data_IF_441673658824
#
_entry.id   IF_441673658824
#
_cell.length_a   1.000
_cell.length_b   1.000
_cell.length_c   1.000
_cell.angle_alpha   90.00
_cell.angle_beta   90.00
_cell.angle_gamma   90.00
#
_symmetry.space_group_name_H-M   'P 1'
#
loop_
_entity.id
_entity.type
_entity.pdbx_description
1 polymer ?
#
# COMPACT_ATOMS: atom_id res chain seq x y z
N UNK A 1 -15.29 -10.87 -6.27
CA UNK A 1 -14.34 -9.52 -6.66
C UNK A 1 -14.71 -8.26 -6.54
N UNK A 2 -14.54 -7.72 -5.12
CA UNK A 2 -15.12 -6.00 -5.64
C UNK A 2 -14.53 -5.74 -6.34
N UNK A 3 -14.71 -4.89 -7.17
CA UNK A 3 -13.87 -4.06 -7.94
C UNK A 3 -14.09 -2.65 -7.26
N UNK A 4 -14.70 -2.48 -6.13
CA UNK A 4 -14.87 -1.21 -5.17
C UNK A 4 -13.76 -0.89 -4.59
N UNK A 5 -12.75 -2.05 -4.73
CA UNK A 5 -11.40 -1.10 -3.76
C UNK A 5 -10.45 -0.72 -4.68
N UNK A 6 -10.57 -0.52 -6.29
CA UNK A 6 -10.01 -0.02 -6.62
C UNK A 6 -10.68 1.83 -7.06
N UNK A 7 -9.17 2.71 -6.77
CA UNK A 7 -9.93 4.20 -7.00
C UNK A 7 -10.31 4.57 -8.23
N UNK A 8 -12.10 5.34 -8.32
CA UNK A 8 -12.33 5.09 -8.90
C UNK A 8 -12.05 6.30 -9.61
N UNK A 9 -11.56 7.36 -9.62
CA UNK A 9 -10.48 8.18 -9.97
C UNK A 9 -9.38 8.56 -9.84
N UNK A 10 -8.34 9.34 -9.97
CA UNK A 10 -7.18 10.06 -9.49
C UNK A 10 -6.62 10.93 -8.64
N UNK A 11 -8.27 11.45 -8.26
CA UNK A 11 -8.36 13.18 -7.33
C UNK A 11 -8.51 12.59 -6.21
N UNK A 12 -7.95 13.35 -5.22
CA UNK A 12 -8.69 13.11 -3.78
C UNK A 12 -8.11 11.33 -3.11
N UNK A 13 -6.97 10.91 -3.80
CA UNK A 13 -6.56 9.80 -3.75
C UNK A 13 -5.67 9.65 -1.94
N UNK A 14 -5.88 8.46 -1.34
CA UNK A 14 -4.97 8.64 0.05
C UNK A 14 -4.68 7.30 0.68
N UNK A 15 -3.86 7.40 0.98
CA UNK A 15 -2.64 6.16 1.64
C UNK A 15 -3.33 5.44 2.80
N UNK A 16 -3.76 4.47 3.24
CA UNK A 16 -4.04 4.26 4.93
C UNK A 16 -2.38 4.38 5.16
N UNK A 17 -2.43 4.89 6.40
CA UNK A 17 -0.74 5.02 7.45
C UNK A 17 -0.28 3.81 7.70
N UNK A 18 -1.32 2.22 8.18
CA UNK A 18 -0.93 1.33 8.43
C UNK A 18 -0.62 0.64 7.39
N UNK A 19 -1.50 0.22 6.20
CA UNK A 19 -1.05 -0.72 5.22
C UNK A 19 -1.01 -0.10 4.34
N UNK A 20 -0.92 1.29 3.19
CA UNK A 20 -0.29 1.72 2.50
C UNK A 20 -1.55 1.75 1.43
N UNK A 21 -2.53 0.88 1.43
CA UNK A 21 -3.65 1.05 0.19
C UNK A 21 -4.00 2.44 0.02
N UNK A 22 -4.39 2.57 -1.03
CA UNK A 22 -4.58 3.83 -1.59
C UNK A 22 -6.24 3.34 -1.92
N UNK A 23 -7.26 4.49 -1.97
CA UNK A 23 -8.33 4.80 -2.06
C UNK A 23 -8.70 6.12 -2.29
N UNK A 24 -10.13 6.34 -2.76
CA UNK A 24 -10.29 7.89 -2.86
C UNK A 24 -11.00 8.10 -1.62
N UNK A 25 -10.96 9.44 -0.83
CA UNK A 25 -11.88 9.10 0.61
C UNK A 25 -12.95 9.33 0.89
N UNK A 26 -14.12 9.08 -0.21
CA UNK A 26 -15.11 8.75 -0.23
C UNK A 26 -15.11 7.07 -0.54
N UNK A 27 -14.56 6.21 -0.67
CA UNK A 27 -14.39 4.81 -0.60
C UNK A 27 -13.80 4.48 1.12
N UNK A 28 -12.75 5.66 1.74
CA UNK A 28 -12.59 5.37 2.75
C UNK A 28 -13.53 4.97 3.92
N UNK A 29 -14.69 6.27 3.91
CA UNK A 29 -15.56 6.57 4.44
C UNK A 29 -16.85 5.75 4.18
N UNK A 30 -16.69 5.46 3.10
CA UNK A 30 -17.89 4.61 2.66
C UNK A 30 -17.74 2.84 2.98
N UNK A 31 -16.22 2.35 2.78
CA UNK A 31 -16.00 1.15 2.91
C UNK A 31 -15.27 1.07 4.28
N UNK A 32 -14.57 2.10 4.89
CA UNK A 32 -13.14 1.94 5.56
C UNK A 32 -12.13 1.59 5.08
N UNK A 33 -10.84 0.89 5.55
CA UNK A 33 -10.04 0.01 4.85
C UNK A 33 -10.01 -1.44 5.26
N UNK A 34 -9.79 -1.88 3.96
CA UNK A 34 -10.36 -3.57 3.89
C UNK A 34 -9.22 -4.61 4.36
N UNK A 35 -8.02 -3.89 4.59
CA UNK A 35 -6.94 -4.42 5.52
C UNK A 35 -7.31 -4.25 7.24
N UNK A 36 -7.43 -3.43 7.44
CA UNK A 36 -7.49 -2.37 8.88
C UNK A 36 -8.46 -1.51 9.26
N UNK A 37 -9.84 -1.68 8.66
CA UNK A 37 -11.16 -0.78 9.34
C UNK A 37 -11.55 -1.94 10.97
N UNK A 38 -10.98 -2.84 11.05
CA UNK A 38 -11.15 -4.18 12.09
C UNK A 38 -10.62 -3.37 13.72
N UNK A 39 -9.62 -2.74 13.33
CA UNK A 39 -8.61 -1.48 14.26
C UNK A 39 -8.88 -0.47 14.34
N UNK A 40 -8.75 0.36 13.03
CA UNK A 40 -9.19 1.96 12.76
C UNK A 40 -10.32 2.22 12.77
N UNK A 41 -11.67 1.69 12.26
CA UNK A 41 -12.60 1.98 12.38
C UNK A 41 -13.28 3.26 11.93
N UNK A 42 -12.81 2.97 10.54
CA UNK A 42 -12.46 4.53 9.76
C UNK A 42 -13.85 4.35 8.93
N UNK A 43 -14.88 3.39 8.69
CA UNK A 43 -16.42 3.20 8.37
C UNK A 43 -17.48 4.14 8.87
N UNK A 44 -17.58 5.65 8.36
CA UNK A 44 -18.72 5.96 8.38
C UNK A 44 -18.20 7.48 9.59
N UNK A 45 -16.83 7.18 9.22
CA UNK A 45 -15.81 8.38 10.34
C UNK A 45 -15.25 9.25 9.80
N UNK A 46 -15.69 10.17 8.71
CA UNK A 46 -14.36 10.90 7.98
C UNK A 46 -13.45 11.74 8.86
N UNK A 47 -13.70 11.82 10.18
CA UNK A 47 -12.29 12.47 10.68
C UNK A 47 -11.42 11.49 10.77
N UNK A 48 -12.02 10.00 11.23
CA UNK A 48 -10.93 9.36 11.32
C UNK A 48 -9.93 8.62 9.87
N UNK A 49 -10.90 8.95 9.10
CA UNK A 49 -10.58 8.67 7.58
C UNK A 49 -9.13 10.06 7.47
N UNK A 50 -9.44 10.96 7.69
CA UNK A 50 -8.52 11.87 7.71
C UNK A 50 -7.47 11.91 8.97
N UNK A 51 -7.42 11.05 9.67
CA UNK A 51 -6.36 10.76 10.83
C UNK A 51 -5.21 9.77 10.90
N UNK A 52 -6.10 8.74 9.82
CA UNK A 52 -5.50 7.58 9.83
C UNK A 52 -4.86 7.30 8.08
N UNK A 53 -5.12 8.24 7.48
CA UNK A 53 -4.61 8.18 6.28
C UNK A 53 -4.17 9.15 5.47
N UNK A 54 -3.15 9.47 4.48
CA UNK A 54 -1.99 10.72 3.92
C UNK A 54 -2.33 10.68 2.69
N UNK A 55 -2.35 12.14 2.04
CA UNK A 55 -2.32 12.53 0.79
C UNK A 55 -0.94 12.92 0.35
N UNK A 56 0.05 12.31 1.14
CA UNK A 56 1.47 12.58 0.88
C UNK A 56 1.87 11.00 1.09
N UNK A 57 1.67 10.56 -0.51
CA UNK A 57 2.08 8.99 -0.99
C UNK A 57 2.55 8.96 -2.21
N UNK A 58 3.86 8.69 -2.40
CA UNK A 58 4.85 8.27 -3.58
C UNK A 58 4.39 6.95 -4.10
N UNK A 59 4.57 6.65 -5.44
CA UNK A 59 4.49 5.79 -6.48
C UNK A 59 2.98 4.42 -5.77
N UNK A 60 2.82 3.94 -6.75
CA UNK A 60 1.66 3.05 -7.55
C UNK A 60 1.92 1.44 -7.38
N UNK A 61 1.42 0.58 -6.64
CA UNK A 61 1.66 -0.79 -7.23
C UNK A 61 -0.18 -1.29 -6.91
N UNK A 62 -0.34 -1.99 -8.29
CA UNK A 62 -1.45 -2.43 -8.69
C UNK A 62 -1.06 -4.34 -7.74
N UNK A 63 -1.80 -4.20 -6.68
CA UNK A 63 -1.28 -6.11 -6.04
C UNK A 63 -2.53 -6.94 -6.65
N UNK A 64 -2.05 -7.55 -7.67
CA UNK A 64 -3.29 -8.49 -8.08
C UNK A 64 -3.07 -9.89 -7.80
N UNK A 65 -1.67 -10.29 -7.39
CA UNK A 65 -1.15 -11.91 -6.46
C UNK A 65 -0.48 -11.47 -5.46
N UNK A 66 -0.89 -10.80 -4.45
CA UNK A 66 0.04 -10.30 -3.24
C UNK A 66 0.63 -11.32 -2.93
N UNK A 67 0.25 -13.18 -2.48
CA UNK A 67 1.14 -14.14 -2.08
C UNK A 67 2.45 -14.46 -2.67
N UNK A 68 2.21 -14.23 -4.16
CA UNK A 68 3.15 -14.68 -5.22
C UNK A 68 4.29 -14.02 -5.48
N UNK A 69 4.01 -12.19 -5.46
CA UNK A 69 4.36 -11.26 -5.73
C UNK A 69 5.53 -10.69 -4.80
N UNK A 70 6.82 -11.27 -5.18
CA UNK A 70 8.42 -10.67 -4.58
C UNK A 70 8.01 -8.91 -3.86
N UNK A 71 8.04 -8.37 -4.88
CA UNK A 71 7.53 -6.89 -5.03
C UNK A 71 6.01 -7.04 -3.39
N UNK A 72 5.46 -7.45 -3.39
CA UNK A 72 4.03 -7.23 -2.10
C UNK A 72 5.02 -8.30 -1.11
N UNK A 73 5.68 -8.71 -1.19
CA UNK A 73 6.46 -9.43 0.24
C UNK A 73 7.60 -8.44 0.71
N UNK A 74 8.57 -7.83 -0.21
CA UNK A 74 9.08 -6.63 0.20
C UNK A 74 8.77 -5.45 0.50
N UNK A 75 7.17 -5.16 0.01
CA UNK A 75 6.39 -4.18 0.65
C UNK A 75 5.95 -4.36 2.10
N UNK A 76 6.04 -5.99 2.40
CA UNK A 76 5.02 -5.93 3.58
C UNK A 76 3.71 -6.34 3.45
N UNK A 77 2.86 -6.23 2.12
CA UNK A 77 1.88 -6.23 1.77
C UNK A 77 1.48 -7.25 0.91
N UNK A 78 1.93 -8.60 1.10
CA UNK A 78 2.00 -10.35 0.75
C UNK A 78 0.74 -10.86 1.35
N UNK A 79 0.43 -9.99 2.30
CA UNK A 79 -1.04 -10.57 2.94
C UNK A 79 -1.94 -10.32 3.31
N UNK A 80 -2.40 -8.89 2.07
CA UNK A 80 -3.22 -8.33 2.40
C UNK A 80 -4.06 -8.01 1.16
N UNK A 81 -5.11 -7.29 1.36
CA UNK A 81 -6.07 -7.59 -0.20
C UNK A 81 -5.56 -7.60 -0.98
N UNK A 82 -6.15 -7.66 -2.42
CA UNK A 82 -6.38 -7.01 -3.59
C UNK A 82 -6.51 -5.74 -3.68
N UNK A 83 -6.06 -4.67 -4.60
CA UNK A 83 -5.91 -3.70 -4.44
C UNK A 83 -4.31 -2.37 -5.11
N UNK A 84 -4.67 -1.15 -4.97
CA UNK A 84 -3.73 -0.24 -5.57
C UNK A 84 -2.90 -0.16 -3.68
N UNK A 85 -1.67 -0.23 -3.99
CA UNK A 85 -0.82 0.51 -2.81
C UNK A 85 0.66 1.37 -3.11
N UNK A 86 0.53 2.64 -2.09
CA UNK A 86 1.42 3.27 -2.03
C UNK A 86 3.06 2.49 -2.00
N UNK A 87 3.62 3.39 -2.61
CA UNK A 87 5.46 2.60 -2.28
C UNK A 87 5.74 3.67 -0.80
N UNK A 88 5.48 4.92 -0.82
CA UNK A 88 5.66 5.55 0.60
C UNK A 88 4.77 6.35 0.91
N UNK A 89 4.93 6.24 2.16
CA UNK A 89 3.15 7.34 2.43
C UNK A 89 3.87 7.43 3.83
N UNK A 90 4.45 9.06 3.78
CA UNK A 90 4.62 10.30 4.30
C UNK A 90 3.10 10.60 5.71
N UNK A 91 3.58 10.77 6.86
CA UNK A 91 2.92 10.84 7.96
C UNK A 91 2.83 10.15 8.98
N UNK A 92 2.05 9.92 9.89
CA UNK A 92 1.75 9.04 11.62
C UNK A 92 0.71 8.96 11.97
N UNK A 93 0.50 7.79 12.17
CA UNK A 93 -0.90 7.52 13.43
C UNK A 93 -0.92 8.68 14.74
N UNK A 94 -2.40 8.77 14.67
CA UNK A 94 -2.06 9.35 16.15
C UNK A 94 -1.97 8.48 17.42
N UNK A 95 -1.11 9.32 18.57
CA UNK A 95 -0.73 8.31 19.68
C UNK A 95 -1.75 7.48 20.35
N UNK A 96 -3.00 8.38 20.32
CA UNK A 96 -4.56 7.12 20.74
C UNK A 96 -4.67 6.09 19.94
N UNK A 97 -4.51 6.26 18.57
CA UNK A 97 -4.96 5.27 17.49
C UNK A 97 -3.47 3.66 17.95
N UNK A 98 -2.14 4.33 18.19
CA UNK A 98 -0.80 3.31 18.30
C UNK A 98 -1.11 2.91 19.35
N UNK A 99 -1.60 3.75 20.38
CA UNK A 99 -2.19 2.92 22.07
C UNK A 99 -2.95 2.04 21.96
N UNK A 100 -4.10 1.84 20.81
CA UNK A 100 -5.59 1.15 20.67
C UNK A 100 -5.08 -0.45 19.57
N UNK A 101 -3.85 0.32 18.93
CA UNK A 101 -3.32 -0.68 17.97
C UNK A 101 -2.69 -1.95 18.81
N UNK A 102 -1.48 -1.14 19.89
CA UNK A 102 -0.77 -1.86 20.85
C UNK A 102 -1.40 -2.98 21.68
N UNK A 103 -2.96 -2.29 21.81
CA UNK A 103 -3.62 -3.09 22.93
C UNK A 103 -3.82 -4.88 22.00
N UNK A 104 -4.16 -4.34 20.90
CA UNK A 104 -4.84 -5.81 19.99
C UNK A 104 -2.91 -6.67 19.33
N UNK A 105 -2.18 -6.17 19.84
CA UNK A 105 -0.90 -6.91 19.37
C UNK A 105 -0.67 -6.46 18.33
N UNK A 106 -0.90 -5.85 17.64
CA UNK A 106 -0.10 -4.61 16.60
C UNK A 106 0.78 -3.85 16.19
N UNK A 107 2.20 -3.97 16.21
CA UNK A 107 3.30 -2.62 16.21
C UNK A 107 3.04 -2.42 14.76
N UNK A 108 2.71 -0.96 15.48
CA UNK A 108 2.97 0.22 14.93
C UNK A 108 4.51 1.16 15.10
N UNK A 109 5.13 1.63 14.12
CA UNK A 109 6.15 2.59 13.88
C UNK A 109 5.98 3.72 13.88
N UNK A 110 5.93 5.00 14.04
CA UNK A 110 5.83 6.32 13.69
C UNK A 110 6.69 6.36 11.67
N UNK A 111 6.48 6.74 10.84
CA UNK A 111 7.25 6.92 9.34
C UNK A 111 7.62 5.30 8.93
N UNK A 112 6.54 4.23 9.37
CA UNK A 112 7.43 2.80 9.14
C UNK A 112 6.75 2.88 7.74
N UNK A 113 6.10 3.72 6.99
CA UNK A 113 5.53 3.36 5.67
C UNK A 113 6.48 4.40 4.62
N UNK A 114 7.39 5.08 5.39
CA UNK A 114 7.43 6.54 5.03
C UNK A 114 9.06 5.56 4.37
N UNK A 115 9.29 5.28 3.27
CA UNK A 115 10.30 4.36 2.44
C UNK A 115 11.49 5.69 1.36
N UNK A 116 10.94 7.28 2.07
CA UNK A 116 11.68 8.28 0.93
C UNK A 116 13.36 8.21 1.42
N UNK A 117 13.54 8.09 2.53
CA UNK A 117 14.94 8.00 2.04
C UNK A 117 15.81 6.48 2.21
N UNK A 118 15.29 5.38 1.55
CA UNK A 118 15.78 4.54 1.19
C UNK A 118 15.56 4.04 -0.25
N UNK A 119 14.88 5.02 -0.88
CA UNK A 119 14.33 5.15 -2.07
C UNK A 119 14.78 4.55 -3.46
N UNK A 120 16.77 5.33 -3.10
CA UNK A 120 17.62 4.95 -3.99
C UNK A 120 17.75 3.62 -4.82
N UNK A 121 17.62 2.89 -3.13
CA UNK A 121 18.52 1.85 -3.38
C UNK A 121 17.44 0.51 -3.72
N UNK A 122 15.95 1.05 -3.33
CA UNK A 122 14.76 0.27 -3.68
C UNK A 122 14.48 0.24 -5.24
N UNK A 123 14.71 1.46 -6.07
CA UNK A 123 14.37 0.90 -7.75
C UNK A 123 15.75 0.58 -8.11
N UNK A 124 16.64 0.57 -7.48
CA UNK A 124 18.11 -0.23 -7.94
C UNK A 124 17.83 -1.50 -7.72
N UNK A 125 17.44 -2.02 -6.70
CA UNK A 125 17.39 -3.52 -6.34
C UNK A 125 16.21 -4.21 -7.25
N UNK A 126 15.00 -3.30 -7.66
CA UNK A 126 14.22 -3.75 -7.94
C UNK A 126 14.19 -3.84 -9.80
N UNK A 127 15.36 -3.01 -10.44
CA UNK A 127 15.98 -2.53 -11.13
C UNK A 127 16.67 -4.32 -11.60
N UNK A 128 17.85 -4.15 -11.01
CA UNK A 128 19.14 -5.74 -11.04
C UNK A 128 18.36 -7.06 -10.55
N UNK A 129 16.96 -7.36 -9.89
CA UNK A 129 16.97 -8.53 -9.71
C UNK A 129 15.84 -9.27 -10.69
N UNK A 130 15.43 -8.68 -11.98
CA UNK A 130 14.66 -8.95 -13.42
C UNK A 130 15.41 -8.59 -14.81
N UNK A 131 16.21 -9.46 -14.73
CA UNK A 131 16.21 -9.28 -16.94
C UNK A 131 14.93 -9.98 -17.54
N UNK A 132 13.56 -9.68 -17.45
CA UNK A 132 12.55 -10.44 -17.74
C UNK A 132 11.68 -8.72 -17.81
N UNK A 133 11.92 -8.32 -19.21
CA UNK A 133 10.98 -7.75 -19.91
C UNK A 133 10.57 -6.19 -19.27
N UNK A 134 11.04 -4.97 -18.94
CA UNK A 134 10.29 -4.20 -18.77
C UNK A 134 10.50 -2.95 -20.00
N UNK A 135 9.40 -3.03 -20.76
CA UNK A 135 9.65 -2.31 -21.72
C UNK A 135 9.24 -0.94 -21.21
N UNK A 136 10.31 -0.30 -20.89
CA UNK A 136 9.79 1.35 -20.46
C UNK A 136 9.54 2.00 -22.01
N UNK A 137 8.26 2.48 -21.18
CA UNK A 137 7.38 3.45 -22.07
C UNK A 137 7.56 4.70 -21.30
N UNK A 138 8.61 5.96 -21.66
CA UNK A 138 8.69 6.99 -21.31
C UNK A 138 7.87 7.69 -20.28
N UNK A 139 6.18 7.40 -20.03
CA UNK A 139 5.50 8.26 -20.18
C UNK A 139 4.53 7.89 -19.10
N UNK A 140 4.65 6.55 -18.86
CA UNK A 140 2.83 5.91 -18.18
C UNK A 140 3.68 5.02 -16.85
N UNK A 141 3.28 5.26 -15.66
CA UNK A 141 4.06 4.39 -14.13
C UNK A 141 2.75 3.57 -14.56
N UNK A 142 2.98 2.42 -14.93
CA UNK A 142 2.28 1.17 -14.65
C UNK A 142 2.82 0.07 -14.30
N UNK A 143 2.95 -0.68 -13.68
CA UNK A 143 3.93 -1.82 -13.05
C UNK A 143 2.52 -3.02 -13.33
N UNK A 144 2.69 -3.64 -13.92
CA UNK A 144 2.14 -5.01 -14.37
C UNK A 144 3.15 -5.95 -14.18
N UNK A 145 3.33 -6.66 -12.90
CA UNK A 145 4.22 -7.44 -13.11
C UNK A 145 3.52 -8.78 -12.89
N UNK A 146 3.46 -9.93 -14.14
CA UNK A 146 2.88 -10.75 -13.90
C UNK A 146 4.21 -11.96 -13.78
N UNK A 147 3.78 -12.71 -13.08
CA UNK A 147 4.97 -13.76 -12.39
C UNK A 147 4.87 -14.72 -13.37
N UNK A 148 6.20 -15.28 -13.62
CA UNK A 148 6.56 -16.62 -13.93
C UNK A 148 7.10 -17.44 -12.51
N UNK A 149 6.89 -18.65 -12.68
CA UNK A 149 6.89 -19.50 -11.54
C UNK A 149 8.30 -19.68 -10.95
N UNK A 150 8.61 -19.50 -10.21
CA UNK A 150 10.18 -19.58 -9.48
C UNK A 150 10.20 -21.19 -9.93
N UNK A 151 10.82 -21.36 -10.80
CA UNK A 151 11.24 -23.18 -11.15
C UNK A 151 12.52 -22.77 -10.91
N UNK A 152 12.70 -24.04 -9.36
CA UNK A 152 13.87 -24.04 -8.90
C UNK A 152 15.30 -23.63 -9.70
N UNK A 153 16.28 -22.99 -9.11
CA UNK A 153 17.94 -23.64 -9.28
C UNK A 153 17.86 -24.31 -8.09
N UNK A 154 18.77 -25.72 -8.58
CA UNK A 154 19.59 -26.65 -7.67
C UNK A 154 20.64 -25.59 -7.00
#
# INVERSE_FOLDING_TARGET
>A
MSVEIVPRDLRNLRACLLCSLVKSLEQFEMDGCENCDRVLHMKGDTDKVYECTSTNFDGLIASMMPEGSWVCKWQKINRKCKGIYAISVSGSLPSAVISELKTVGIRYKPGMRDTATTSLLYIYEIYNQKSTVVNMLPSAFFFEIYGLPATGYK
#
